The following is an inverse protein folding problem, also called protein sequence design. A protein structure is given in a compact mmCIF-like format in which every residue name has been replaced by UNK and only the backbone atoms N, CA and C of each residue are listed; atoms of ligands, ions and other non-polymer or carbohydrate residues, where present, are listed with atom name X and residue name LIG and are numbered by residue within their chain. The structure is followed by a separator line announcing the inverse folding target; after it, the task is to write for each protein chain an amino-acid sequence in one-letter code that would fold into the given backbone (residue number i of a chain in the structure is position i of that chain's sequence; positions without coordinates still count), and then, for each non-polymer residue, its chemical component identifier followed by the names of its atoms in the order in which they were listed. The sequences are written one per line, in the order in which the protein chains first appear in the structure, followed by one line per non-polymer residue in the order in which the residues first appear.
data_IF_986908071385
#
_entry.id   IF_986908071385
#
_cell.length_a   1.000
_cell.length_b   1.000
_cell.length_c   1.000
_cell.angle_alpha   90.00
_cell.angle_beta   90.00
_cell.angle_gamma   90.00
#
_symmetry.space_group_name_H-M   'P 1'
#
loop_
_entity.id
_entity.type
_entity.pdbx_description
1 polymer ?
#
# COMPACT_ATOMS: atom_id res chain seq x y z
N UNK A 1 -5.54 -26.93 19.36
CA UNK A 1 -5.07 -25.93 18.61
C UNK A 1 -4.51 -24.56 18.99
N UNK A 2 -3.28 -24.31 18.74
CA UNK A 2 -2.88 -23.14 19.62
C UNK A 2 -3.50 -22.18 18.70
N UNK A 3 -3.76 -20.80 19.48
CA UNK A 3 -3.87 -19.68 18.26
C UNK A 3 -2.94 -20.24 17.20
N UNK A 4 -2.69 -19.08 16.25
CA UNK A 4 -1.86 -19.54 15.25
C UNK A 4 -1.09 -17.80 15.72
N UNK A 5 -0.25 -17.82 16.90
CA UNK A 5 0.73 -16.72 16.66
C UNK A 5 1.27 -15.56 15.99
N UNK A 6 1.27 -16.02 14.57
CA UNK A 6 1.44 -15.28 13.63
C UNK A 6 0.41 -13.97 12.71
N UNK A 7 -0.70 -14.57 12.98
CA UNK A 7 -1.80 -13.78 12.56
C UNK A 7 -2.37 -12.65 12.99
N UNK A 8 -2.29 -11.71 12.18
CA UNK A 8 -2.52 -10.10 12.84
C UNK A 8 -4.49 -10.34 13.19
N UNK A 9 -4.25 -9.95 14.27
CA UNK A 9 -6.01 -10.19 14.86
C UNK A 9 -6.64 -9.42 14.02
N UNK A 10 -7.75 -10.24 13.34
CA UNK A 10 -9.03 -9.03 12.96
C UNK A 10 -9.85 -7.89 14.19
N UNK A 11 -9.69 -6.84 13.70
CA UNK A 11 -10.18 -5.69 14.27
C UNK A 11 -11.74 -5.66 15.13
N UNK A 12 -12.19 -5.86 16.32
CA UNK A 12 -13.23 -5.43 16.65
C UNK A 12 -14.17 -4.65 15.88
N UNK A 13 -15.42 -4.89 15.91
CA UNK A 13 -16.06 -3.79 15.19
C UNK A 13 -16.01 -2.39 15.47
N UNK A 14 -16.16 -2.04 16.33
CA UNK A 14 -15.91 -0.49 16.75
C UNK A 14 -14.91 0.27 16.72
N UNK A 15 -13.76 -0.60 16.15
CA UNK A 15 -12.40 -0.50 15.63
C UNK A 15 -12.38 0.65 14.18
N UNK A 16 -13.50 -0.22 13.59
CA UNK A 16 -13.85 0.72 11.57
C UNK A 16 -13.67 1.76 12.14
N UNK A 17 -13.29 2.67 10.80
CA UNK A 17 -13.50 4.08 10.73
C UNK A 17 -14.91 4.09 9.81
N UNK A 18 -16.11 4.87 10.03
CA UNK A 18 -16.81 4.70 8.97
C UNK A 18 -17.48 6.60 8.71
N UNK A 19 -17.15 6.52 7.45
CA UNK A 19 -17.21 7.87 6.85
C UNK A 19 -19.01 8.20 6.46
N UNK A 20 -19.30 9.23 7.00
CA UNK A 20 -20.99 9.50 6.65
C UNK A 20 -20.81 9.10 4.89
N UNK A 21 -22.20 8.72 5.04
CA UNK A 21 -22.06 8.05 3.15
C UNK A 21 -22.84 9.44 2.29
N UNK A 22 -23.15 10.36 2.78
CA UNK A 22 -23.07 11.61 1.83
C UNK A 22 -21.91 12.31 1.98
N UNK A 23 -20.61 11.65 2.22
CA UNK A 23 -19.67 12.62 2.58
C UNK A 23 -18.59 12.34 0.89
N UNK A 24 -18.02 13.34 0.67
CA UNK A 24 -17.26 12.73 -1.20
C UNK A 24 -16.31 12.21 -0.71
N UNK A 25 -15.95 11.05 -1.91
CA UNK A 25 -14.91 10.19 -1.65
C UNK A 25 -13.38 10.51 -1.52
N UNK A 26 -12.39 10.40 -0.91
CA UNK A 26 -11.60 10.75 -0.32
C UNK A 26 -10.69 9.83 -1.21
N UNK A 27 -9.03 10.65 -1.75
CA UNK A 27 -8.37 9.83 -2.84
C UNK A 27 -7.08 10.21 -1.48
N UNK A 28 -6.16 9.02 -1.30
CA UNK A 28 -4.98 8.89 -0.99
C UNK A 28 -3.86 8.35 -2.47
N UNK A 29 -2.88 8.61 -3.30
CA UNK A 29 -1.75 8.20 -3.32
C UNK A 29 -0.74 7.63 -2.69
N UNK A 30 -0.42 6.84 -2.48
CA UNK A 30 0.28 6.37 -2.01
C UNK A 30 1.79 5.61 -2.72
N UNK A 31 2.78 5.94 -3.09
CA UNK A 31 3.60 5.30 -3.90
C UNK A 31 5.05 5.08 -2.91
N UNK A 32 5.19 3.91 -3.50
CA UNK A 32 6.56 2.81 -2.88
C UNK A 32 7.72 3.30 -3.14
N UNK A 33 8.10 4.40 -2.68
CA UNK A 33 9.36 4.90 -3.37
C UNK A 33 10.96 3.82 -2.56
N UNK A 34 11.19 2.85 -3.67
CA UNK A 34 11.91 2.02 -2.88
C UNK A 34 13.05 1.69 -4.24
N UNK A 35 14.16 1.10 -3.81
CA UNK A 35 15.22 0.29 -4.39
C UNK A 35 14.95 -0.34 -5.69
N UNK A 36 15.78 -0.30 -6.87
CA UNK A 36 15.47 -1.00 -7.65
C UNK A 36 16.20 -2.50 -7.50
N UNK A 37 15.49 -3.69 -7.33
CA UNK A 37 15.55 -4.88 -6.82
C UNK A 37 14.89 -6.02 -7.94
N UNK A 38 15.25 -6.68 -8.24
CA UNK A 38 14.31 -8.19 -8.76
C UNK A 38 13.38 -8.78 -7.96
N UNK A 39 11.96 -8.73 -8.04
CA UNK A 39 11.06 -9.04 -7.01
C UNK A 39 11.23 -10.45 -6.54
N UNK A 40 11.72 -11.29 -7.54
CA UNK A 40 12.05 -13.01 -7.17
C UNK A 40 12.88 -12.76 -6.40
N UNK A 41 14.67 -11.60 -6.34
CA UNK A 41 15.88 -12.51 -5.75
C UNK A 41 15.87 -10.97 -4.94
N UNK A 42 15.80 -11.33 -3.24
CA UNK A 42 16.35 -10.52 -2.61
C UNK A 42 17.67 -10.27 -2.16
N UNK A 43 18.45 -9.18 -2.46
CA UNK A 43 19.67 -9.07 -2.37
C UNK A 43 19.89 -7.51 -1.60
N UNK A 44 21.31 -8.28 -0.74
CA UNK A 44 21.59 -6.62 0.28
C UNK A 44 22.38 -5.18 -0.64
N UNK A 45 22.69 -6.00 -2.18
CA UNK A 45 23.44 -5.20 -2.70
C UNK A 45 22.76 -4.39 -4.13
N UNK A 46 21.63 -5.18 -3.58
CA UNK A 46 20.46 -4.34 -4.73
C UNK A 46 19.96 -2.72 -4.11
N UNK A 47 20.67 -1.62 -4.18
CA UNK A 47 20.42 -0.35 -3.92
C UNK A 47 20.35 0.55 -4.59
N UNK A 48 20.43 0.09 -5.75
CA UNK A 48 20.19 1.55 -7.29
C UNK A 48 19.23 1.59 -6.52
N UNK A 49 18.82 3.44 -6.80
CA UNK A 49 17.56 4.49 -6.86
C UNK A 49 17.47 5.49 -8.05
N UNK A 50 17.94 4.70 -8.87
CA UNK A 50 17.70 5.39 -10.35
C UNK A 50 16.20 6.03 -10.74
N UNK A 51 15.37 5.44 -10.11
CA UNK A 51 14.13 5.20 -10.22
C UNK A 51 13.36 6.97 -9.57
N UNK A 52 13.98 7.08 -8.60
CA UNK A 52 13.49 8.02 -8.30
C UNK A 52 13.28 9.90 -8.51
N UNK A 53 14.28 9.65 -9.31
CA UNK A 53 14.41 10.76 -10.57
C UNK A 53 13.08 10.88 -11.71
N UNK A 54 12.77 9.80 -11.39
CA UNK A 54 11.66 9.60 -12.71
C UNK A 54 10.16 10.02 -11.86
N UNK A 55 9.91 10.37 -10.77
CA UNK A 55 8.81 10.60 -9.95
C UNK A 55 8.30 11.62 -10.53
N UNK A 56 8.96 12.53 -11.10
CA UNK A 56 8.57 14.11 -11.51
C UNK A 56 7.72 13.66 -12.56
N UNK A 57 7.29 12.69 -13.41
CA UNK A 57 6.72 12.47 -13.78
C UNK A 57 5.11 12.14 -13.98
N UNK A 58 4.83 11.45 -12.72
CA UNK A 58 4.04 11.26 -11.60
C UNK A 58 3.22 12.76 -11.28
N UNK A 59 4.55 12.97 -10.39
CA UNK A 59 4.13 14.48 -9.38
C UNK A 59 3.52 15.45 -10.39
N UNK A 60 4.18 15.92 -11.96
CA UNK A 60 3.64 16.85 -12.76
C UNK A 60 1.88 16.37 -13.07
N UNK A 61 1.44 14.97 -13.08
CA UNK A 61 0.56 14.71 -13.33
C UNK A 61 -0.47 15.10 -12.19
N UNK A 62 -0.10 14.84 -10.83
CA UNK A 62 -0.52 14.57 -9.49
C UNK A 62 -1.17 15.88 -8.88
N UNK A 63 0.11 16.80 -9.33
CA UNK A 63 0.19 18.57 -8.94
C UNK A 63 -1.37 19.56 -10.22
N UNK A 64 -1.63 19.20 -11.39
CA UNK A 64 -2.25 19.20 -11.65
C UNK A 64 -4.33 18.91 -10.80
N UNK A 65 -3.94 18.02 -10.19
CA UNK A 65 -4.88 17.68 -9.53
C UNK A 65 -5.22 18.39 -7.65
N UNK A 66 -4.09 18.89 -7.41
CA UNK A 66 -3.93 18.98 -6.29
C UNK A 66 -3.62 18.11 -5.34
N UNK A 67 -3.32 16.74 -5.83
CA UNK A 67 -3.11 15.61 -5.29
C UNK A 67 -1.67 15.39 -4.66
N UNK A 68 -1.16 15.70 -2.98
CA UNK A 68 -0.50 15.47 -2.30
C UNK A 68 -0.21 14.04 -2.29
N UNK A 69 0.92 13.35 -2.66
CA UNK A 69 1.36 11.80 -2.20
C UNK A 69 1.85 11.40 -1.03
N UNK A 70 1.67 10.46 -0.76
CA UNK A 70 2.70 9.97 0.19
C UNK A 70 3.78 9.09 -0.26
N UNK A 71 5.15 9.39 -0.29
CA UNK A 71 5.84 8.36 -0.94
C UNK A 71 6.95 7.93 0.10
N UNK A 72 6.56 6.44 0.36
CA UNK A 72 6.88 5.28 1.33
C UNK A 72 8.28 5.22 1.09
N UNK A 73 8.87 5.66 1.85
CA UNK A 73 11.01 5.96 1.65
C UNK A 73 11.88 4.58 2.25
N UNK A 74 12.20 3.78 1.09
CA UNK A 74 12.99 2.77 2.37
C UNK A 74 14.49 3.55 2.31
N UNK A 75 15.37 2.55 3.24
CA UNK A 75 16.70 2.88 3.62
C UNK A 75 17.48 3.27 2.37
N UNK A 76 17.61 2.71 1.27
CA UNK A 76 18.47 3.20 -0.19
C UNK A 76 17.73 4.24 -0.57
N UNK A 77 17.16 4.39 -0.51
CA UNK A 77 16.05 5.53 -1.17
C UNK A 77 16.37 7.07 -0.01
N UNK A 78 16.86 6.57 1.25
CA UNK A 78 16.82 7.48 2.57
C UNK A 78 18.38 7.93 2.34
N UNK A 79 19.37 6.96 1.73
CA UNK A 79 20.90 6.90 2.17
C UNK A 79 21.89 7.55 1.53
N UNK A 80 20.85 7.89 -0.27
CA UNK A 80 21.49 7.94 -1.39
C UNK A 80 21.11 9.54 -1.77
N UNK A 81 21.69 10.32 -2.18
CA UNK A 81 21.30 11.53 -2.52
C UNK A 81 20.51 12.07 -4.06
N UNK A 82 20.46 10.91 -4.78
CA UNK A 82 20.00 10.24 -5.97
C UNK A 82 18.74 10.34 -5.49
N UNK A 83 18.52 9.24 -4.25
CA UNK A 83 16.92 9.19 -4.04
C UNK A 83 16.61 10.50 -2.85
N UNK A 84 17.16 10.80 -2.14
CA UNK A 84 17.20 12.17 -1.08
C UNK A 84 16.24 13.36 -2.13
N UNK A 85 17.39 13.81 -2.93
CA UNK A 85 17.31 14.89 -3.85
C UNK A 85 15.53 15.57 -4.40
N UNK A 86 15.49 14.38 -5.18
CA UNK A 86 13.67 14.76 -6.01
C UNK A 86 12.65 14.73 -4.91
N UNK A 87 12.71 14.13 -4.08
CA UNK A 87 11.65 13.27 -2.95
C UNK A 87 11.90 14.89 -2.07
N UNK A 88 13.16 15.71 -1.57
CA UNK A 88 13.07 16.65 -0.57
C UNK A 88 12.40 17.79 -1.84
N UNK A 89 12.77 18.17 -2.80
CA UNK A 89 12.09 19.15 -3.30
C UNK A 89 10.55 19.40 -3.48
N UNK A 90 10.16 18.04 -3.70
CA UNK A 90 8.74 18.03 -3.92
C UNK A 90 8.21 18.34 -2.22
N UNK A 91 9.10 17.30 -1.24
CA UNK A 91 8.69 17.55 0.12
C UNK A 91 9.16 19.98 0.75
N UNK A 92 10.07 20.01 0.20
CA UNK A 92 9.87 21.66 0.32
C UNK A 92 8.92 22.69 0.04
N UNK A 93 8.41 22.02 -0.84
CA UNK A 93 7.34 22.87 -2.26
C UNK A 93 5.62 22.62 -1.59
N UNK A 94 5.83 21.56 -0.38
CA UNK A 94 4.50 20.86 0.18
C UNK A 94 3.79 20.20 -0.86
N UNK A 95 4.30 19.47 -1.56
CA UNK A 95 3.73 18.70 -2.95
C UNK A 95 3.65 17.17 -2.26
N UNK A 96 4.20 16.87 -1.22
CA UNK A 96 4.53 15.44 -1.21
C UNK A 96 4.47 15.60 0.38
N UNK A 97 4.42 13.58 1.13
CA UNK A 97 4.65 13.66 2.49
C UNK A 97 5.45 12.65 2.00
N UNK A 98 6.50 12.43 3.24
CA UNK A 98 7.68 11.27 3.36
C UNK A 98 7.08 10.08 4.59
N UNK A 99 7.35 9.23 4.43
CA UNK A 99 6.31 7.92 4.97
C UNK A 99 7.70 7.17 5.03
N UNK A 100 7.64 5.81 5.82
CA UNK A 100 8.77 4.91 5.58
C UNK A 100 8.22 3.58 5.16
N UNK A 101 9.29 2.54 4.47
CA UNK A 101 8.87 1.49 3.54
C UNK A 101 10.38 0.54 4.40
N UNK A 102 9.59 -0.44 5.03
CA UNK A 102 10.82 -1.35 5.55
C UNK A 102 11.54 -2.37 5.00
N UNK A 103 12.18 -2.62 3.68
CA UNK A 103 12.84 -3.56 3.20
C UNK A 103 13.73 -4.40 4.30
N UNK A 104 13.73 -5.16 4.56
CA UNK A 104 14.14 -6.10 5.53
C UNK A 104 15.79 -6.22 4.82
N UNK A 105 15.64 -6.46 4.00
CA UNK A 105 17.43 -7.20 2.79
C UNK A 105 18.07 -5.94 2.71
N UNK A 106 17.88 -4.70 2.77
CA UNK A 106 18.59 -3.40 2.40
C UNK A 106 18.54 -2.72 3.78
N UNK A 107 17.81 -2.70 4.80
CA UNK A 107 18.21 -2.05 6.06
C UNK A 107 18.66 -2.77 7.14
N UNK A 108 20.24 -2.09 7.31
CA UNK A 108 20.73 -2.20 8.92
C UNK A 108 20.02 -1.83 10.11
N UNK A 109 20.31 -2.88 10.84
CA UNK A 109 21.41 -4.02 11.14
C UNK A 109 21.12 -5.13 10.62
N UNK A 110 22.51 -5.88 9.94
CA UNK A 110 22.73 -6.93 8.91
C UNK A 110 22.73 -8.02 9.39
N UNK A 111 21.71 -8.45 10.41
CA UNK A 111 21.84 -9.96 11.52
C UNK A 111 21.11 -10.66 11.39
N UNK A 112 20.04 -11.19 10.27
CA UNK A 112 19.50 -12.02 9.71
C UNK A 112 20.24 -12.43 8.64
N UNK A 113 19.76 -14.24 8.36
CA UNK A 113 20.07 -14.04 7.28
C UNK A 113 19.17 -14.04 6.48
N UNK A 114 19.83 -13.74 5.01
CA UNK A 114 18.38 -13.20 3.67
C UNK A 114 17.74 -14.90 2.99
N UNK A 115 16.32 -14.87 3.41
CA UNK A 115 15.44 -15.66 3.12
C UNK A 115 13.89 -15.38 2.55
N UNK A 116 13.25 -16.26 1.90
CA UNK A 116 12.01 -15.69 1.41
C UNK A 116 11.08 -15.47 2.59
N UNK A 117 11.35 -16.04 3.81
CA UNK A 117 10.84 -15.67 5.23
C UNK A 117 11.21 -14.40 5.96
N UNK A 118 12.88 -14.45 5.86
CA UNK A 118 13.27 -13.01 6.53
C UNK A 118 13.06 -11.35 5.92
N UNK A 119 12.74 -12.29 4.66
CA UNK A 119 12.32 -10.81 3.50
C UNK A 119 10.83 -10.03 3.98
N UNK A 120 10.36 -10.77 4.83
CA UNK A 120 9.19 -10.03 5.58
C UNK A 120 9.68 -9.80 6.98
N UNK A 121 9.39 -8.42 6.90
CA UNK A 121 10.14 -7.76 8.24
C UNK A 121 9.63 -8.26 9.37
N UNK A 122 8.27 -8.33 9.46
CA UNK A 122 7.25 -8.87 10.86
C UNK A 122 7.89 -10.74 10.86
N UNK A 123 8.40 -10.74 10.23
CA UNK A 123 8.66 -12.41 10.60
C UNK A 123 10.11 -12.54 11.44
N UNK A 124 10.57 -11.32 11.74
CA UNK A 124 11.89 -10.94 12.34
C UNK A 124 11.91 -10.94 13.51
N UNK A 125 13.43 -11.52 14.51
CA UNK A 125 12.93 -11.25 15.77
C UNK A 125 12.68 -9.77 16.29
N UNK A 126 11.49 -9.70 17.20
CA UNK A 126 11.34 -8.56 17.52
C UNK A 126 12.17 -7.31 18.14
N UNK A 127 13.38 -7.50 18.10
CA UNK A 127 14.37 -6.36 18.76
C UNK A 127 15.20 -6.26 17.58
N UNK A 128 15.27 -6.89 16.31
CA UNK A 128 15.74 -7.04 15.26
C UNK A 128 14.91 -5.83 14.31
N UNK A 129 13.23 -6.18 14.15
CA UNK A 129 12.78 -5.52 13.37
C UNK A 129 12.40 -3.95 14.07
N UNK A 130 12.42 -4.23 15.35
CA UNK A 130 12.87 -2.48 15.97
C UNK A 130 13.70 -2.14 15.76
N UNK A 131 15.33 -2.54 15.51
CA UNK A 131 16.19 -1.55 15.41
C UNK A 131 16.40 -1.03 14.17
N UNK A 132 15.50 -2.19 12.97
CA UNK A 132 15.45 -1.29 11.56
C UNK A 132 14.83 -0.46 11.71
N UNK A 133 13.69 -0.35 12.12
CA UNK A 133 12.27 0.54 12.06
C UNK A 133 13.13 2.05 12.44
N UNK A 134 14.03 2.05 13.68
CA UNK A 134 14.92 2.97 14.39
C UNK A 134 15.64 3.25 13.30
N UNK A 135 16.48 2.58 12.65
CA UNK A 135 17.42 3.13 11.37
C UNK A 135 16.64 3.74 10.74
N UNK A 136 15.80 3.16 9.77
CA UNK A 136 15.03 3.45 8.63
C UNK A 136 14.63 5.24 9.14
N UNK A 137 14.06 5.32 10.43
CA UNK A 137 13.29 6.34 11.00
C UNK A 137 14.70 7.45 10.88
N UNK A 138 15.44 6.96 11.95
CA UNK A 138 16.45 8.00 11.73
C UNK A 138 17.53 8.57 10.68
N UNK A 139 17.39 7.49 9.51
CA UNK A 139 18.09 7.89 8.04
C UNK A 139 17.05 9.49 7.18
N UNK A 140 15.58 8.70 7.65
CA UNK A 140 14.81 9.65 6.57
C UNK A 140 14.43 10.77 7.34
N UNK A 141 14.31 10.90 8.87
CA UNK A 141 14.90 11.73 9.38
C UNK A 141 16.17 12.74 9.57
N UNK A 142 17.28 12.60 9.48
CA UNK A 142 18.71 13.37 8.92
C UNK A 142 18.19 13.98 7.47
N UNK A 143 17.91 12.92 6.49
CA UNK A 143 17.77 13.45 5.15
C UNK A 143 16.94 14.26 4.34
N UNK A 144 15.54 13.87 5.48
CA UNK A 144 14.55 14.72 4.53
C UNK A 144 13.94 15.91 5.57
N UNK A 145 14.33 15.82 7.06
CA UNK A 145 14.30 16.91 8.32
C UNK A 145 12.91 16.59 8.27
N UNK A 146 12.26 15.57 8.23
CA UNK A 146 11.02 15.41 8.58
C UNK A 146 10.68 13.71 9.99
N UNK A 147 10.18 13.81 10.06
CA UNK A 147 10.14 12.33 11.24
C UNK A 147 8.90 11.94 10.53
N UNK A 148 9.22 10.58 10.53
CA UNK A 148 8.43 10.11 9.39
C UNK A 148 7.21 9.53 10.03
N UNK A 149 5.33 9.56 9.91
CA UNK A 149 4.67 8.98 11.36
C UNK A 149 3.62 8.04 10.63
N UNK A 150 3.84 7.65 8.73
CA UNK A 150 3.57 7.21 8.17
C UNK A 150 4.03 5.74 7.92
N UNK A 151 4.02 4.54 8.07
CA UNK A 151 4.50 3.08 7.41
C UNK A 151 4.02 2.23 6.50
N UNK A 152 5.03 1.63 6.10
CA UNK A 152 4.23 0.08 5.10
C UNK A 152 5.24 -0.81 5.56
N UNK A 153 5.32 -1.94 5.90
CA UNK A 153 5.71 -3.37 5.57
C UNK A 153 6.00 -3.53 4.19
N UNK A 154 7.57 -3.42 3.92
CA UNK A 154 8.13 -4.03 2.83
C UNK A 154 7.59 -5.67 2.22
N UNK A 155 7.07 -5.49 1.03
CA UNK A 155 5.86 -7.02 0.69
C UNK A 155 4.68 -7.07 1.49
N UNK A 156 4.23 -6.09 2.08
CA UNK A 156 2.97 -6.64 2.72
C UNK A 156 3.24 -7.20 4.27
N UNK A 157 4.86 -7.16 4.65
CA UNK A 157 5.38 -8.15 5.85
C UNK A 157 4.69 -7.50 7.68
N UNK A 158 3.69 -7.13 7.71
CA UNK A 158 3.24 -6.67 9.00
C UNK A 158 3.15 -7.86 9.71
N UNK A 159 4.00 -8.33 10.85
CA UNK A 159 3.88 -9.59 11.49
C UNK A 159 3.54 -8.88 13.26
N UNK A 160 3.03 -9.89 14.13
CA UNK A 160 2.88 -9.69 15.39
C UNK A 160 3.31 -8.64 16.39
N UNK A 161 4.59 -8.29 16.18
CA UNK A 161 5.08 -7.73 16.82
C UNK A 161 5.35 -6.11 16.09
N UNK A 162 4.78 -5.79 14.62
CA UNK A 162 4.89 -4.67 14.13
C UNK A 162 4.26 -3.17 15.06
N UNK A 163 2.81 -3.88 15.11
CA UNK A 163 2.32 -2.30 16.14
C UNK A 163 2.93 -1.64 17.12
N UNK A 164 3.76 -2.90 18.05
CA UNK A 164 4.25 -2.10 19.37
C UNK A 164 5.65 -1.67 18.78
N UNK A 165 6.26 -2.17 17.84
CA UNK A 165 7.61 -1.10 17.22
C UNK A 165 7.16 -0.32 16.61
N UNK A 166 6.48 0.45 15.79
CA UNK A 166 5.80 1.12 15.25
C UNK A 166 5.41 2.52 16.44
N UNK A 167 4.74 2.03 17.55
CA UNK A 167 4.15 3.11 18.22
C UNK A 167 5.51 3.45 19.44
N UNK A 168 6.23 2.45 19.65
CA UNK A 168 7.31 2.97 20.00
C UNK A 168 8.24 3.88 19.34
N UNK A 169 8.36 3.61 17.89
CA UNK A 169 9.28 4.99 17.33
C UNK A 169 8.48 5.90 17.02
N UNK A 170 6.88 6.11 17.30
CA UNK A 170 6.30 7.50 16.79
C UNK A 170 5.63 7.47 15.58
N UNK A 171 5.55 6.08 14.91
CA UNK A 171 4.49 5.97 14.17
C UNK A 171 3.36 5.77 14.21
N UNK A 172 1.97 6.28 13.49
CA UNK A 172 1.00 6.16 14.20
C UNK A 172 -0.38 6.40 13.14
N UNK A 173 0.25 5.58 11.90
CA UNK A 173 -0.20 5.43 10.57
C UNK A 173 0.16 4.08 10.14
N UNK A 174 -0.28 3.07 9.39
CA UNK A 174 -0.31 1.88 8.93
C UNK A 174 -0.54 1.59 7.57
N UNK A 175 -0.05 1.26 6.43
CA UNK A 175 -0.90 1.05 5.41
C UNK A 175 -0.24 -0.13 4.80
N UNK A 176 0.10 -1.55 5.55
CA UNK A 176 0.22 -2.70 5.01
C UNK A 176 -0.62 -3.81 4.82
N UNK A 177 -2.02 -3.60 5.37
CA UNK A 177 -2.76 -4.42 4.93
C UNK A 177 -3.45 -4.64 3.35
N UNK A 178 -2.95 -5.49 2.74
CA UNK A 178 -3.42 -6.12 1.12
C UNK A 178 -5.01 -6.89 1.37
N UNK A 179 -5.93 -6.04 1.35
CA UNK A 179 -7.00 -6.82 1.28
C UNK A 179 -7.44 -8.35 0.67
N UNK A 180 -7.78 -9.00 1.15
CA UNK A 180 -8.47 -10.24 1.00
C UNK A 180 -7.25 -11.08 0.44
N UNK A 181 -5.52 -11.22 0.58
CA UNK A 181 -4.74 -12.06 0.13
C UNK A 181 -4.30 -12.44 1.50
N UNK A 182 -4.07 -13.81 1.27
CA UNK A 182 -3.23 -14.86 1.86
C UNK A 182 -1.57 -14.91 1.11
N UNK A 183 -0.76 -13.84 1.98
CA UNK A 183 0.27 -14.69 1.76
C UNK A 183 1.31 -15.60 2.31
N UNK A 184 0.79 -16.45 3.94
CA UNK A 184 1.03 -17.37 3.86
C UNK A 184 2.04 -18.91 2.78
N UNK A 185 1.90 -18.50 1.82
CA UNK A 185 1.86 -19.80 1.10
C UNK A 185 3.70 -18.92 0.73
N UNK A 186 3.68 -17.82 0.67
CA UNK A 186 5.19 -16.99 0.01
C UNK A 186 5.93 -16.72 2.02
N UNK A 187 5.51 -17.22 3.08
CA UNK A 187 5.91 -16.87 4.64
C UNK A 187 5.53 -15.56 4.58
N UNK A 188 4.23 -14.53 4.01
CA UNK A 188 3.79 -13.42 4.46
C UNK A 188 2.76 -13.73 5.43
N UNK A 189 2.22 -12.23 5.96
CA UNK A 189 0.93 -12.26 6.27
C UNK A 189 -0.49 -13.22 5.76
N UNK A 190 -1.38 -13.05 6.66
CA UNK A 190 -2.60 -13.62 5.60
C UNK A 190 -3.72 -12.77 6.32
N UNK A 191 -3.90 -11.73 5.42
CA UNK A 191 -4.93 -10.54 5.17
C UNK A 191 -6.17 -10.99 4.69
N UNK A 192 -6.78 -12.59 4.53
CA UNK A 192 -8.04 -13.10 3.57
C UNK A 192 -8.66 -12.63 4.23
N UNK A 193 -8.88 -12.00 5.64
CA UNK A 193 -10.18 -11.36 6.44
C UNK A 193 -10.53 -10.30 6.66
N UNK A 194 -9.33 -9.52 6.01
CA UNK A 194 -9.40 -7.92 5.78
C UNK A 194 -10.18 -7.17 4.71
N UNK A 195 -10.63 -6.37 4.81
CA UNK A 195 -11.42 -5.34 3.39
C UNK A 195 -10.62 -4.08 3.20
N UNK A 196 -11.20 -3.21 2.79
CA UNK A 196 -10.14 -2.22 2.38
C UNK A 196 -10.91 -0.77 3.38
N UNK A 197 -11.14 -1.64 4.19
CA UNK A 197 -11.92 -0.19 5.33
C UNK A 197 -11.22 0.04 6.16
N UNK A 198 -10.88 1.48 6.97
CA UNK A 198 -9.89 1.43 8.03
C UNK A 198 -10.38 1.36 9.54
N UNK A 199 -9.33 1.19 9.99
CA UNK A 199 -9.86 0.36 11.11
C UNK A 199 -8.19 1.05 12.28
N UNK A 200 -8.32 1.16 13.42
CA UNK A 200 -7.71 1.16 14.60
C UNK A 200 -7.38 -0.27 15.13
N UNK A 201 -5.12 -0.40 14.60
CA UNK A 201 -4.81 -1.42 15.10
C UNK A 201 -5.20 -2.02 16.87
N UNK A 202 -5.21 -0.85 17.82
CA UNK A 202 -5.25 -0.85 19.01
C UNK A 202 -6.46 -0.48 19.70
N UNK A 203 -7.17 -0.72 20.45
CA UNK A 203 -7.72 -0.48 21.31
C UNK A 203 -7.70 1.82 21.79
N UNK A 204 -6.53 2.31 22.19
CA UNK A 204 -6.24 3.38 22.32
C UNK A 204 -5.81 4.58 21.06
N UNK A 205 -6.42 3.55 20.01
CA UNK A 205 -5.99 4.90 19.02
C UNK A 205 -5.48 5.50 18.23
N UNK A 206 -3.87 4.59 18.67
CA UNK A 206 -2.44 5.74 18.94
C UNK A 206 -2.26 4.72 17.23
N UNK A 207 -2.41 3.57 16.50
CA UNK A 207 -2.26 3.52 15.24
C UNK A 207 -3.09 3.16 14.51
N UNK A 208 -3.13 3.77 13.30
CA UNK A 208 -4.79 4.02 12.29
C UNK A 208 -3.96 2.92 11.15
N UNK A 209 -4.57 1.92 10.64
CA UNK A 209 -4.52 1.33 9.30
C UNK A 209 -4.73 1.70 8.43
N UNK A 210 -4.67 2.24 7.53
CA UNK A 210 -5.65 2.20 6.09
C UNK A 210 -4.78 1.55 5.00
N UNK A 211 -6.12 0.42 4.73
CA UNK A 211 -5.64 -0.77 3.81
C UNK A 211 -5.59 -0.18 2.43
N UNK A 212 -4.45 -0.75 1.59
CA UNK A 212 -4.54 -0.73 0.67
C UNK A 212 -6.47 -0.60 -0.22
N UNK A 213 -6.63 -0.24 -1.24
CA UNK A 213 -7.89 -0.30 -1.71
C UNK A 213 -8.17 -1.80 -3.05
N UNK A 214 -9.29 -2.65 -2.49
CA UNK A 214 -9.42 -3.53 -3.89
C UNK A 214 -11.09 -4.06 -3.19
N UNK A 215 -11.52 -4.32 -4.71
CA UNK A 215 -12.80 -4.61 -4.46
C UNK A 215 -13.02 -5.99 -5.15
N UNK A 216 -14.15 -6.44 -4.25
CA UNK A 216 -14.82 -8.10 -4.68
C UNK A 216 -15.67 -7.23 -5.66
N UNK A 217 -15.28 -8.03 -6.98
CA UNK A 217 -16.54 -7.33 -7.94
C UNK A 217 -17.55 -8.32 -8.89
N UNK A 218 -18.73 -8.57 -8.53
CA UNK A 218 -19.23 -9.70 -9.61
C UNK A 218 -20.71 -9.96 -8.48
N UNK A 219 -21.44 -10.79 -9.00
CA UNK A 219 -22.28 -11.35 -8.92
C UNK A 219 -22.14 -12.01 -7.33
N UNK A 220 -21.47 -12.54 -7.20
CA UNK A 220 -21.30 -13.37 -5.86
C UNK A 220 -21.20 -12.01 -4.85
N UNK A 221 -20.64 -10.73 -5.37
CA UNK A 221 -20.45 -9.83 -4.11
C UNK A 221 -21.85 -9.19 -3.85
N UNK A 222 -22.77 -8.60 -4.83
CA UNK A 222 -24.10 -8.65 -4.74
C UNK A 222 -24.96 -9.47 -3.76
N UNK A 223 -25.02 -10.68 -3.96
CA UNK A 223 -25.06 -11.75 -2.75
C UNK A 223 -24.85 -12.33 -1.76
N UNK A 224 -23.82 -11.60 -1.14
CA UNK A 224 -22.75 -11.68 -0.32
C UNK A 224 -22.24 -12.49 0.06
N UNK A 225 -21.88 -13.62 -1.22
CA UNK A 225 -21.13 -14.90 -1.24
C UNK A 225 -19.23 -14.24 -0.73
N UNK A 226 -19.20 -13.41 -1.63
CA UNK A 226 -17.73 -12.87 -1.93
C UNK A 226 -16.70 -13.59 -0.89
N UNK A 227 -16.73 -13.39 -0.30
CA UNK A 227 -15.98 -13.38 1.42
C UNK A 227 -15.61 -14.96 0.91
N UNK A 228 -16.84 -15.79 1.53
CA UNK A 228 -17.16 -17.34 1.36
C UNK A 228 -16.52 -17.75 0.64
N UNK A 229 -16.62 -17.33 -0.95
CA UNK A 229 -16.45 -17.90 -1.86
C UNK A 229 -15.04 -17.83 -2.35
N UNK A 230 -14.44 -16.46 -2.45
CA UNK A 230 -13.03 -15.74 -2.98
C UNK A 230 -12.02 -16.89 -2.72
N UNK A 231 -11.23 -17.27 -1.02
CA UNK A 231 -10.63 -18.32 -1.01
C UNK A 231 -11.00 -19.32 -1.21
N UNK A 232 -11.81 -20.24 -1.88
CA UNK A 232 -12.01 -21.14 -2.43
C UNK A 232 -11.04 -21.66 -4.15
N UNK A 233 -11.76 -20.21 -4.47
CA UNK A 233 -11.26 -19.63 -5.99
C UNK A 233 -9.71 -19.57 -5.82
N UNK A 234 -9.62 -19.24 -4.82
CA UNK A 234 -7.65 -19.03 -4.70
C UNK A 234 -6.81 -19.66 -4.56
N UNK A 235 -7.55 -21.11 -4.13
CA UNK A 235 -7.22 -22.41 -3.74
C UNK A 235 -5.51 -22.46 -4.93
N UNK A 236 -4.46 -23.64 -4.39
CA UNK A 236 -3.74 -23.82 -5.80
C UNK A 236 -4.33 -24.94 -6.80
N UNK A 237 -5.86 -25.80 -5.83
CA UNK A 237 -6.13 -26.31 -7.31
C UNK A 237 -6.95 -25.67 -7.74
N UNK A 238 -7.93 -24.56 -7.06
CA UNK A 238 -8.36 -23.68 -8.59
C UNK A 238 -7.62 -22.78 -9.02
N UNK A 239 -6.61 -22.12 -8.53
CA UNK A 239 -5.67 -21.90 -9.48
C UNK A 239 -4.70 -22.51 -10.61
N UNK A 240 -4.96 -23.49 -10.46
CA UNK A 240 -4.44 -24.90 -11.65
C UNK A 240 -5.41 -24.96 -12.52
N UNK A 241 -6.49 -24.76 -11.79
CA UNK A 241 -7.67 -24.99 -13.29
C UNK A 241 -8.44 -23.85 -13.93
N UNK A 242 -7.40 -22.12 -13.80
CA UNK A 242 -7.64 -20.97 -13.74
C UNK A 242 -9.00 -20.49 -13.23
N UNK A 243 -9.70 -20.89 -12.22
CA UNK A 243 -10.85 -20.72 -11.72
C UNK A 243 -10.62 -19.16 -11.71
N UNK A 244 -10.09 -18.67 -11.13
CA UNK A 244 -10.22 -16.72 -10.75
C UNK A 244 -10.40 -16.38 -12.02
N UNK A 245 -9.69 -16.60 -13.55
CA UNK A 245 -9.91 -16.24 -14.36
C UNK A 245 -11.00 -16.67 -15.30
N UNK A 246 -11.83 -17.78 -15.12
CA UNK A 246 -13.43 -18.13 -15.75
C UNK A 246 -14.21 -17.16 -14.77
N UNK A 247 -14.47 -16.70 -13.21
CA UNK A 247 -14.49 -16.30 -12.73
C UNK A 247 -15.09 -14.88 -12.94
N UNK A 248 -14.10 -14.33 -13.36
CA UNK A 248 -14.10 -13.20 -14.06
C UNK A 248 -14.60 -12.70 -15.09
N UNK A 249 -14.33 -13.34 -15.96
CA UNK A 249 -14.81 -13.42 -17.12
C UNK A 249 -16.37 -13.60 -17.38
N UNK A 250 -16.78 -14.66 -16.38
CA UNK A 250 -18.25 -14.44 -16.43
C UNK A 250 -18.54 -13.58 -15.01
N UNK A 251 -18.37 -12.76 -14.96
CA UNK A 251 -18.31 -11.15 -13.98
C UNK A 251 -19.31 -11.89 -12.94
N UNK A 252 -18.93 -13.39 -12.19
CA UNK A 252 -19.19 -14.16 -10.89
C UNK A 252 -18.85 -13.32 -10.03
N UNK A 253 -17.06 -13.06 -9.78
CA UNK A 253 -15.99 -12.78 -8.75
C UNK A 253 -14.66 -12.23 -9.48
N UNK A 254 -14.51 -11.16 -9.00
CA UNK A 254 -13.06 -10.58 -9.37
C UNK A 254 -12.85 -9.78 -8.24
N UNK A 255 -11.81 -10.08 -7.84
CA UNK A 255 -10.92 -9.12 -6.95
C UNK A 255 -9.97 -8.15 -7.85
N UNK A 256 -10.56 -6.59 -7.67
CA UNK A 256 -9.55 -5.66 -8.12
C UNK A 256 -8.91 -4.64 -7.42
N UNK A 257 -7.53 -4.76 -7.41
CA UNK A 257 -6.77 -3.88 -6.84
C UNK A 257 -7.10 -2.02 -7.52
N UNK A 258 -6.37 -1.50 -6.61
CA UNK A 258 -6.66 0.07 -7.29
C UNK A 258 -5.15 0.69 -7.28
N UNK A 259 -4.71 0.18 -8.31
CA UNK A 259 -3.22 0.57 -9.28
C UNK A 259 -3.24 0.42 -10.49
N UNK A 260 -2.09 1.12 -11.18
CA UNK A 260 -1.70 0.75 -12.70
C UNK A 260 -1.23 0.02 -12.73
N UNK A 261 -0.70 -0.90 -11.88
CA UNK A 261 -0.03 -1.48 -11.79
C UNK A 261 -0.60 -3.22 -12.24
N UNK A 262 -1.14 -3.63 -13.43
CA UNK A 262 -1.87 -4.86 -13.72
C UNK A 262 -3.16 -4.64 -13.66
N UNK A 263 -3.69 -3.68 -13.37
CA UNK A 263 -5.52 -2.87 -13.85
C UNK A 263 -5.84 -2.06 -14.80
N UNK A 264 -6.40 -2.36 -15.65
CA UNK A 264 -6.87 -1.33 -16.37
C UNK A 264 -7.72 -0.39 -16.01
N UNK A 265 -7.57 0.83 -16.26
CA UNK A 265 -8.38 2.28 -16.22
C UNK A 265 -9.66 1.76 -16.24
N UNK A 266 -10.44 0.84 -17.08
CA UNK A 266 -11.95 0.45 -16.98
C UNK A 266 -12.49 -0.34 -15.60
N UNK A 267 -11.20 -1.08 -15.25
CA UNK A 267 -11.49 -2.00 -13.97
C UNK A 267 -11.19 -1.32 -13.04
N UNK A 268 -10.41 0.06 -13.00
CA UNK A 268 -9.82 0.57 -12.01
C UNK A 268 -10.94 1.68 -11.66
N UNK A 269 -12.25 2.16 -12.91
CA UNK A 269 -13.06 3.08 -12.55
C UNK A 269 -14.30 1.82 -11.80
N UNK A 270 -14.59 0.78 -12.55
CA UNK A 270 -15.07 -0.15 -12.45
C UNK A 270 -15.63 -0.64 -10.83
N UNK A 271 -14.03 -0.54 -10.52
CA UNK A 271 -14.32 -0.97 -8.70
C UNK A 271 -14.70 -0.01 -7.90
N UNK A 272 -13.90 1.26 -8.32
CA UNK A 272 -14.20 2.83 -7.39
C UNK A 272 -15.89 2.88 -7.54
N UNK A 273 -16.53 2.80 -8.71
CA UNK A 273 -18.47 3.05 -8.23
C UNK A 273 -18.86 1.62 -7.55
N UNK A 274 -18.29 0.45 -7.62
CA UNK A 274 -18.76 -0.40 -7.22
C UNK A 274 -18.75 -0.22 -5.15
N UNK A 275 -17.68 0.26 -4.86
CA UNK A 275 -17.23 0.31 -3.78
C UNK A 275 -17.76 1.33 -3.22
N UNK A 276 -17.78 2.76 -3.66
CA UNK A 276 -18.95 3.94 -3.36
C UNK A 276 -20.10 3.65 -3.25
N UNK A 277 -21.04 2.88 -3.95
CA UNK A 277 -22.51 2.23 -3.98
C UNK A 277 -22.37 1.13 -2.62
N UNK A 278 -21.44 0.64 -2.25
CA UNK A 278 -21.74 0.28 -1.21
C UNK A 278 -21.00 0.95 0.34
N UNK A 279 -21.43 2.43 -0.41
CA UNK A 279 -20.74 2.97 1.19
C UNK A 279 -19.36 3.18 1.85
N UNK A 280 -18.43 2.53 0.45
CA UNK A 280 -16.81 2.88 0.57
C UNK A 280 -16.81 4.44 0.57
N UNK A 281 -16.13 5.47 1.30
CA UNK A 281 -15.35 6.50 1.13
C UNK A 281 -13.94 6.32 0.89
N UNK A 282 -13.18 5.90 1.05
CA UNK A 282 -11.57 6.25 1.36
C UNK A 282 -11.15 4.85 0.07
N UNK A 283 -10.45 6.08 -0.71
CA UNK A 283 -9.94 5.16 -1.76
C UNK A 283 -7.99 5.71 -1.84
N UNK A 284 -7.60 4.38 -2.06
CA UNK A 284 -5.85 4.64 -2.09
C UNK A 284 -5.36 3.86 -3.66
N UNK A 285 -4.86 4.93 -4.30
CA UNK A 285 -4.42 4.62 -5.79
C UNK A 285 -2.69 4.29 -4.92
N UNK A 286 -1.93 3.07 -5.32
CA UNK A 286 -1.15 2.84 -4.64
C UNK A 286 -0.08 2.12 -6.39
N UNK A 287 1.25 2.56 -6.27
CA UNK A 287 2.05 2.00 -7.43
C UNK A 287 4.03 2.00 -7.04
N UNK A 288 4.49 1.11 -7.65
CA UNK A 288 6.15 1.45 -7.18
C UNK A 288 6.76 2.55 -7.96
N UNK A 289 7.47 3.19 -7.59
CA UNK A 289 8.54 3.99 -8.09
C UNK A 289 9.42 3.73 -8.97
N UNK A 290 9.83 2.39 -9.15
CA UNK A 290 10.42 1.77 -9.84
C UNK A 290 9.58 1.48 -11.46
N UNK A 291 8.34 1.53 -11.54
CA UNK A 291 7.59 1.41 -12.22
C UNK A 291 7.29 3.16 -13.33
N UNK A 292 8.15 3.80 -13.01
CA UNK A 292 8.30 4.68 -13.69
C UNK A 292 9.95 4.63 -14.27
N UNK A 293 10.60 3.82 -14.27
CA UNK A 293 11.78 3.69 -15.21
C UNK A 293 11.62 2.35 -15.70
N UNK A 294 11.81 2.40 -17.72
CA UNK A 294 11.49 1.64 -18.22
C UNK A 294 12.40 0.48 -18.10
N UNK A 295 11.45 -0.88 -18.05
CA UNK A 295 12.38 -2.22 -17.24
C UNK A 295 12.39 -2.03 -16.16
N UNK A 296 12.29 -1.26 -15.35
CA UNK A 296 12.35 -1.39 -13.51
C UNK A 296 11.40 -2.34 -13.35
N UNK A 297 10.12 -2.25 -13.48
CA UNK A 297 9.08 -3.94 -13.30
C UNK A 297 8.76 -4.02 -14.42
N UNK A 298 8.17 -5.73 -14.27
CA UNK A 298 6.74 -6.05 -15.23
C UNK A 298 6.07 -5.70 -16.08
N UNK A 299 5.40 -4.33 -15.32
CA UNK A 299 4.85 -3.87 -15.99
C UNK A 299 4.95 -2.69 -16.82
N UNK A 300 6.00 -1.99 -16.73
CA UNK A 300 6.41 -1.35 -17.70
C UNK A 300 8.05 -1.69 -18.11
N UNK A 301 7.50 -2.26 -19.57
CA UNK A 301 9.05 -2.88 -20.06
C UNK A 301 9.55 -1.86 -21.02
N UNK A 302 8.72 -0.92 -21.54
CA UNK A 302 9.32 -0.25 -22.65
C UNK A 302 8.52 1.17 -22.30
N UNK A 303 8.63 2.03 -23.68
CA UNK A 303 8.39 3.52 -23.44
C UNK A 303 6.30 4.11 -23.72
N UNK A 304 6.05 2.80 -24.43
CA UNK A 304 4.93 2.76 -24.42
C UNK A 304 3.93 1.98 -23.09
N UNK A 305 4.67 0.94 -22.47
CA UNK A 305 4.08 0.84 -20.89
C UNK A 305 3.92 1.88 -20.03
N UNK A 306 5.43 2.67 -19.96
CA UNK A 306 5.12 3.97 -19.43
C UNK A 306 4.46 4.93 -19.35
N UNK A 307 4.14 5.29 -21.46
CA UNK A 307 3.26 6.23 -21.29
C UNK A 307 1.54 5.88 -20.95
N UNK A 308 1.01 4.63 -21.28
CA UNK A 308 0.17 4.15 -20.55
C UNK A 308 -0.28 4.19 -19.63
N UNK A 309 0.41 4.09 -18.56
CA UNK A 309 0.48 3.92 -16.71
C UNK A 309 0.84 5.43 -16.88
N UNK A 310 1.29 6.17 -16.98
CA UNK A 310 0.52 8.26 -17.01
C UNK A 310 -0.63 8.74 -17.44
N UNK A 311 -0.98 8.23 -18.76
CA UNK A 311 -2.56 8.11 -19.02
C UNK A 311 -3.39 7.56 -18.44
N UNK A 312 -2.97 6.36 -17.36
CA UNK A 312 -4.69 5.42 -16.53
C UNK A 312 -4.06 6.47 -15.33
N UNK A 313 -3.13 7.15 -14.83
CA UNK A 313 -3.17 7.97 -13.74
C UNK A 313 -3.54 9.28 -14.17
N UNK A 314 -3.31 9.59 -14.73
CA UNK A 314 -4.45 11.16 -15.28
C UNK A 314 -5.94 10.83 -15.53
N UNK A 315 -6.18 9.71 -16.58
CA UNK A 315 -7.80 9.35 -17.25
C UNK A 315 -8.01 9.06 -15.55
N UNK A 316 -7.96 8.16 -14.42
CA UNK A 316 -8.61 8.26 -13.29
C UNK A 316 -8.35 8.98 -12.65
N UNK A 317 -7.45 10.00 -12.50
CA UNK A 317 -7.65 11.20 -11.82
C UNK A 317 -9.07 12.24 -11.72
N UNK A 318 -8.96 12.41 -13.09
CA UNK A 318 -9.93 13.20 -14.36
C UNK A 318 -11.44 12.49 -13.89
N UNK A 319 -11.24 10.98 -14.00
CA UNK A 319 -12.48 10.06 -13.37
C UNK A 319 -13.35 10.63 -12.00
N UNK A 320 -12.01 10.83 -10.60
CA UNK A 320 -12.21 10.65 -9.74
C UNK A 320 -12.39 12.00 -9.24
N UNK A 321 -11.98 13.02 -9.70
CA UNK A 321 -12.20 14.21 -8.88
C UNK A 321 -13.45 14.89 -10.22
N UNK A 322 -14.19 14.52 -11.45
CA UNK A 322 -14.94 15.22 -11.97
C UNK A 322 -16.17 14.48 -12.06
N UNK A 323 -15.86 12.77 -12.49
CA UNK A 323 -17.21 12.04 -12.51
C UNK A 323 -17.99 11.78 -11.21
N UNK A 324 -16.82 11.15 -9.90
CA UNK A 324 -16.98 10.82 -8.76
C UNK A 324 -17.45 12.13 -7.72
N UNK A 325 -16.97 13.07 -7.99
CA UNK A 325 -16.49 14.40 -7.48
C UNK A 325 -16.01 13.98 -5.88
N UNK A 326 -14.80 13.49 -5.99
CA UNK A 326 -14.14 13.09 -5.03
C UNK A 326 -12.81 14.35 -4.34
N UNK A 327 -12.67 14.01 -3.27
CA UNK A 327 -11.34 15.21 -3.24
C UNK A 327 -10.01 14.63 -2.90
N UNK A 328 -9.16 15.08 -2.35
CA UNK A 328 -7.37 14.72 -2.59
C UNK A 328 -7.42 14.49 -0.83
N UNK A 329 -6.97 13.59 -0.25
CA UNK A 329 -6.25 13.38 1.47
C UNK A 329 -5.52 13.29 1.38
N UNK A 330 -4.71 13.52 2.80
CA UNK A 330 -3.11 12.95 2.70
C UNK A 330 -3.51 11.87 3.98
N UNK A 331 -3.04 10.40 4.23
CA UNK A 331 -2.96 10.26 5.95
C UNK A 331 -3.40 10.15 6.64
N UNK A 332 -2.15 11.91 6.89
CA UNK A 332 -2.69 12.45 7.94
C UNK A 332 -4.26 13.00 8.56
N UNK A 333 -4.38 13.82 7.36
CA UNK A 333 -6.10 14.32 7.17
C UNK A 333 -7.17 13.07 7.67
N UNK A 334 -6.99 12.11 6.80
CA UNK A 334 -7.71 10.57 7.66
C UNK A 334 -7.50 10.22 8.69
N UNK A 335 -6.49 10.11 9.50
CA UNK A 335 -6.15 10.04 10.82
C UNK A 335 -7.00 11.16 11.98
N UNK A 336 -6.60 12.51 11.05
CA UNK A 336 -7.36 13.65 12.28
C UNK A 336 -9.32 13.28 11.89
N UNK A 337 -9.38 13.36 11.30
CA UNK A 337 -10.92 13.28 10.76
C UNK A 337 -11.48 12.02 11.85
N UNK A 338 -10.39 11.08 11.65
CA UNK A 338 -10.87 9.54 12.37
C UNK A 338 -11.19 9.71 14.06
N UNK A 339 -10.18 10.52 14.25
CA UNK A 339 -9.76 11.15 15.93
C UNK A 339 -11.11 11.68 16.23
N UNK A 340 -11.67 12.94 15.34
CA UNK A 340 -12.49 13.95 15.68
C UNK A 340 -14.12 13.67 15.80
N UNK A 341 -13.72 11.97 15.42
CA UNK A 341 -14.99 10.94 15.84
C UNK A 341 -16.00 11.46 14.23
N UNK A 342 -17.43 10.40 14.20
CA UNK A 342 -18.24 10.96 12.87
C UNK A 342 -19.22 12.33 13.75
N UNK A 343 -19.04 13.12 13.15
CA UNK A 343 -19.43 14.53 12.90
C UNK A 343 -20.98 13.82 12.65
#
# INVERSE_FOLDING_TARGET
MKPDETRLAFPAPDRFIHFPVDSPPLLLVIVDAEEEFDWTSYRRTAVSVDNIARQILAQEVLDRFGVVPTYMVDYPVASQDQGIRPLAEFLADGRCRIGAQLHSWVTPPFDEEISPHTSFAGNLPQALESAKIKRLTTAIETSFGVRPTIYRAGRYGFGRNTAAALCTHGYNIDCSVLPWVNLQPRHGPDFSAFGPDPFWLDPDRSLLELPLTAGMVGLMDRLGLAETVYPWTTSPLAARLRLPAVMSRLRLLDRIPLTPEGTTLAEAKRVTRWLAAAGHRLFSVSYHSSSLLVGGTPYVRNQADLTALLDWLQGYLDFFFDEMAGKAATPQDIRSRALDGPG
#
